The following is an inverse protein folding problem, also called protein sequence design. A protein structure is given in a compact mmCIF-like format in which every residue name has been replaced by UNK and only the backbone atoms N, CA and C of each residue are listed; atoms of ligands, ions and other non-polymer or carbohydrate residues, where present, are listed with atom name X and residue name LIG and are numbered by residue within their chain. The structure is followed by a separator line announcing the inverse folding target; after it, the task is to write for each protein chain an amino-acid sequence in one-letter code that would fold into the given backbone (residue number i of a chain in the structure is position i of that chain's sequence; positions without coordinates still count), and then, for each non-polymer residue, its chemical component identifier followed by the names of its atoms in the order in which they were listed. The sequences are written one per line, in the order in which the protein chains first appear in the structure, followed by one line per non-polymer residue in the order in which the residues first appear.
data_IF_355320717610
#
_entry.id   IF_355320717610
#
_cell.length_a   1.000
_cell.length_b   1.000
_cell.length_c   1.000
_cell.angle_alpha   90.00
_cell.angle_beta   90.00
_cell.angle_gamma   90.00
#
_symmetry.space_group_name_H-M   'P 1'
#
loop_
_entity.id
_entity.type
_entity.pdbx_description
1 polymer ?
#
# COMPACT_ATOMS: atom_id res chain seq x y z
N UNK A 1 22.46 -19.61 0.83
CA UNK A 1 21.40 -19.67 1.57
C UNK A 1 21.28 -18.04 1.47
N UNK A 2 19.77 -17.90 1.64
CA UNK A 2 18.81 -16.50 1.55
C UNK A 2 19.36 -15.96 2.63
N UNK A 3 20.09 -14.60 2.97
CA UNK A 3 20.10 -13.80 4.00
C UNK A 3 19.06 -12.42 4.03
N UNK A 4 18.97 -11.93 4.65
CA UNK A 4 17.90 -10.42 4.58
C UNK A 4 18.30 -9.48 4.08
N UNK A 5 19.57 -9.10 4.02
CA UNK A 5 20.34 -8.68 3.18
C UNK A 5 19.98 -8.35 1.45
N UNK A 6 19.75 -9.86 1.09
CA UNK A 6 19.87 -10.53 0.05
C UNK A 6 18.15 -10.24 -0.60
N UNK A 7 17.45 -10.53 0.42
CA UNK A 7 15.68 -9.72 0.51
C UNK A 7 15.88 -8.69 0.02
N UNK A 8 16.29 -7.94 1.21
CA UNK A 8 16.23 -6.31 0.71
C UNK A 8 17.07 -5.91 -0.47
N UNK A 9 18.68 -6.31 -0.84
CA UNK A 9 18.76 -6.04 -2.62
C UNK A 9 17.73 -6.21 -3.54
N UNK A 10 17.34 -7.61 -3.37
CA UNK A 10 16.26 -7.82 -4.41
C UNK A 10 15.25 -6.99 -4.28
N UNK A 11 14.75 -6.49 -2.99
CA UNK A 11 13.71 -5.53 -3.09
C UNK A 11 13.98 -3.74 -3.53
N UNK A 12 15.28 -3.39 -3.79
CA UNK A 12 16.01 -2.49 -3.66
C UNK A 12 16.29 -2.53 -5.40
N UNK A 13 16.47 -3.76 -6.60
CA UNK A 13 16.37 -3.97 -7.87
C UNK A 13 15.18 -3.50 -8.32
N UNK A 14 13.76 -3.95 -7.54
CA UNK A 14 12.83 -3.60 -8.01
C UNK A 14 12.32 -1.75 -7.55
N UNK A 15 12.31 -1.65 -6.39
CA UNK A 15 12.45 -0.38 -5.87
C UNK A 15 12.40 0.29 -5.22
N UNK A 16 14.08 0.93 -6.02
CA UNK A 16 14.97 1.61 -5.42
C UNK A 16 14.58 2.61 -3.97
N UNK A 17 15.93 2.55 -3.21
CA UNK A 17 15.71 3.40 -2.09
C UNK A 17 15.96 4.99 -2.70
N UNK A 18 16.24 5.41 -3.39
CA UNK A 18 15.69 6.76 -4.09
C UNK A 18 14.95 7.00 -4.72
N UNK A 19 13.96 6.25 -4.95
CA UNK A 19 12.47 6.84 -5.01
C UNK A 19 11.70 7.39 -3.89
N UNK A 20 12.28 6.90 -2.82
CA UNK A 20 11.37 6.79 -1.63
C UNK A 20 11.73 8.75 -1.40
N UNK A 21 10.14 9.21 -0.29
CA UNK A 21 10.28 10.50 -0.51
C UNK A 21 11.30 10.83 0.77
N UNK A 22 11.86 12.30 1.00
CA UNK A 22 12.70 12.25 2.13
C UNK A 22 12.88 12.54 3.40
N UNK A 23 11.27 12.09 3.58
CA UNK A 23 10.75 12.22 4.86
C UNK A 23 10.99 10.85 5.52
N UNK A 24 10.61 9.74 4.47
CA UNK A 24 10.02 8.30 4.59
C UNK A 24 11.67 7.76 5.20
N UNK A 25 11.03 6.36 5.72
CA UNK A 25 12.18 5.34 6.34
C UNK A 25 11.83 3.78 5.92
N UNK A 26 12.56 3.33 4.77
CA UNK A 26 12.07 2.47 3.71
C UNK A 26 13.86 1.28 4.44
N UNK A 27 13.63 -0.01 3.59
CA UNK A 27 14.40 -1.01 3.88
C UNK A 27 14.24 -2.08 5.14
N UNK A 28 15.35 -2.20 5.29
CA UNK A 28 15.89 -2.62 6.64
C UNK A 28 15.76 -1.91 8.28
N UNK A 29 14.64 -2.44 8.64
CA UNK A 29 14.15 -1.32 9.70
C UNK A 29 14.35 -2.27 11.34
N UNK A 30 14.44 -3.00 11.25
CA UNK A 30 14.39 -3.69 12.64
C UNK A 30 15.58 -5.73 11.97
N UNK A 31 16.37 -5.73 13.18
CA UNK A 31 17.00 -7.50 12.74
C UNK A 31 18.21 -7.85 11.96
N UNK A 32 18.78 -8.25 12.06
CA UNK A 32 20.88 -8.44 11.50
C UNK A 32 20.19 -8.61 10.02
N UNK A 33 21.16 -7.79 9.06
CA UNK A 33 21.39 -8.32 7.90
C UNK A 33 21.57 -9.25 7.35
N UNK A 34 22.35 -10.13 7.98
CA UNK A 34 23.39 -11.20 7.70
C UNK A 34 22.55 -12.72 7.99
N UNK A 35 21.61 -12.58 8.95
CA UNK A 35 20.75 -13.60 9.06
C UNK A 35 20.25 -14.30 8.09
N UNK A 36 20.14 -15.59 8.53
CA UNK A 36 20.05 -16.70 7.33
C UNK A 36 17.97 -16.53 7.45
N UNK A 37 17.32 -16.41 6.17
CA UNK A 37 15.72 -16.21 6.22
C UNK A 37 15.63 -17.53 4.91
N UNK A 38 14.84 -18.27 5.73
CA UNK A 38 13.55 -19.34 4.84
C UNK A 38 12.39 -19.28 4.56
N UNK A 39 12.12 -18.23 5.40
CA UNK A 39 10.62 -17.98 5.72
C UNK A 39 9.88 -17.03 5.58
N UNK A 40 9.53 -15.97 5.13
CA UNK A 40 9.15 -14.81 4.61
C UNK A 40 7.79 -14.48 5.03
N UNK A 41 6.58 -13.37 5.85
CA UNK A 41 5.70 -13.37 5.45
C UNK A 41 5.50 -11.65 5.05
N UNK A 42 4.59 -11.37 4.20
CA UNK A 42 3.92 -10.48 3.38
C UNK A 42 2.91 -9.63 4.29
N UNK A 43 3.19 -8.18 4.62
CA UNK A 43 1.49 -7.65 5.20
C UNK A 43 1.72 -6.11 4.32
N UNK A 44 0.86 -5.62 4.58
CA UNK A 44 0.40 -4.46 4.84
C UNK A 44 1.04 -3.34 5.70
N UNK A 45 1.00 -4.00 6.89
CA UNK A 45 1.18 -3.17 8.06
C UNK A 45 1.68 -4.46 8.87
N UNK A 46 2.71 -3.98 10.09
CA UNK A 46 3.50 -5.06 11.09
C UNK A 46 2.92 -4.31 12.24
N UNK A 47 1.59 -5.20 12.61
CA UNK A 47 1.08 -5.39 13.41
C UNK A 47 1.31 -6.02 14.62
N UNK A 48 1.07 -6.59 15.95
CA UNK A 48 1.24 -6.83 16.87
C UNK A 48 0.55 -8.81 16.49
N UNK A 49 -0.44 -8.74 15.81
CA UNK A 49 -1.34 -10.37 15.07
C UNK A 49 -0.17 -10.64 14.34
N UNK A 50 0.35 -9.69 13.41
CA UNK A 50 1.40 -10.38 11.78
C UNK A 50 2.55 -10.66 12.88
N UNK A 51 3.50 -9.75 13.68
CA UNK A 51 4.13 -10.32 14.50
C UNK A 51 4.07 -11.46 14.93
N UNK A 52 2.81 -12.21 15.53
CA UNK A 52 2.60 -13.64 16.24
C UNK A 52 2.23 -14.45 15.30
N UNK A 53 1.85 -14.25 14.20
CA UNK A 53 1.45 -15.04 12.66
C UNK A 53 3.15 -15.25 12.49
N UNK A 54 3.86 -14.35 12.28
CA UNK A 54 5.41 -14.96 11.74
C UNK A 54 6.03 -15.54 12.73
N UNK A 55 5.88 -15.34 13.98
CA UNK A 55 7.00 -16.32 15.17
C UNK A 55 6.03 -17.35 14.96
N UNK A 56 5.01 -17.56 15.16
CA UNK A 56 4.40 -19.00 15.21
C UNK A 56 4.47 -19.99 14.01
N UNK A 57 4.27 -19.21 12.68
CA UNK A 57 4.68 -19.97 11.66
C UNK A 57 6.12 -20.14 11.19
N UNK A 58 6.96 -19.64 12.29
CA UNK A 58 8.80 -19.51 12.16
C UNK A 58 9.38 -18.65 10.89
N UNK A 59 8.77 -17.79 11.17
CA UNK A 59 9.27 -17.09 9.65
C UNK A 59 10.31 -16.14 10.19
N UNK A 60 11.78 -15.82 9.71
CA UNK A 60 12.82 -15.11 9.80
C UNK A 60 12.46 -13.18 9.68
N UNK A 61 11.76 -12.99 8.75
CA UNK A 61 11.70 -11.93 7.82
C UNK A 61 10.23 -11.88 8.01
N UNK A 62 9.61 -10.19 8.08
CA UNK A 62 8.35 -10.19 7.81
C UNK A 62 8.97 -8.58 6.42
N UNK A 63 7.99 -8.84 5.27
CA UNK A 63 7.98 -7.74 4.36
C UNK A 63 7.29 -7.00 4.75
N UNK A 64 6.65 -5.62 4.88
CA UNK A 64 5.83 -5.05 4.63
C UNK A 64 5.65 -3.80 3.75
N UNK A 65 4.57 -3.33 3.84
CA UNK A 65 4.61 -1.89 2.64
C UNK A 65 4.54 -0.74 3.78
N UNK A 66 4.54 -0.60 4.91
CA UNK A 66 4.13 0.62 5.82
C UNK A 66 5.43 0.38 6.98
N UNK A 67 6.41 1.40 7.10
CA UNK A 67 7.33 1.28 7.78
C UNK A 67 7.06 1.23 9.68
N UNK A 68 7.88 0.44 10.12
CA UNK A 68 7.29 0.17 11.11
C UNK A 68 7.99 1.00 12.17
N UNK A 69 8.64 2.12 12.06
CA UNK A 69 9.40 2.99 13.07
C UNK A 69 9.84 4.11 12.40
N UNK A 70 9.89 5.52 12.84
CA UNK A 70 10.46 6.62 12.29
C UNK A 70 9.83 6.96 11.06
N UNK A 71 9.04 7.06 10.52
CA UNK A 71 7.74 7.67 9.71
C UNK A 71 7.08 8.60 10.29
N UNK A 72 6.63 9.49 9.71
CA UNK A 72 5.38 10.30 10.18
C UNK A 72 4.92 10.30 10.86
N UNK A 73 4.01 8.90 11.16
CA UNK A 73 3.36 8.55 11.99
C UNK A 73 3.78 7.85 13.32
N UNK A 74 4.62 7.55 13.02
CA UNK A 74 5.56 5.77 14.11
C UNK A 74 6.64 6.73 14.62
N UNK A 75 7.42 7.90 15.55
CA UNK A 75 8.32 8.29 15.78
C UNK A 75 8.36 7.32 17.34
N UNK A 76 9.81 6.74 17.22
CA UNK A 76 10.10 5.68 18.22
C UNK A 76 11.58 6.80 18.60
N UNK A 77 11.17 6.59 20.32
CA UNK A 77 12.34 7.70 20.78
C UNK A 77 12.61 6.60 22.24
N UNK A 78 11.77 5.58 22.04
CA UNK A 78 11.55 4.09 23.05
C UNK A 78 11.45 2.72 22.93
N UNK A 79 11.93 1.60 23.46
CA UNK A 79 11.67 0.32 23.25
C UNK A 79 10.97 -0.39 24.51
N UNK A 80 9.61 0.24 24.58
CA UNK A 80 8.70 0.03 26.02
C UNK A 80 7.67 -0.68 25.59
N UNK A 81 7.47 -1.96 26.23
CA UNK A 81 6.31 -2.93 25.81
C UNK A 81 4.67 -2.18 27.04
N UNK A 82 4.63 -1.28 27.34
CA UNK A 82 3.50 -0.36 27.54
C UNK A 82 2.72 0.35 26.45
N UNK A 83 3.73 0.92 25.41
CA UNK A 83 2.99 1.22 24.39
C UNK A 83 3.27 0.04 23.22
N UNK A 84 1.90 0.13 22.04
CA UNK A 84 1.82 -0.50 21.15
C UNK A 84 2.91 -0.70 20.09
N UNK A 85 3.48 0.39 19.87
CA UNK A 85 4.76 0.35 18.68
C UNK A 85 6.47 -0.51 19.40
N UNK A 86 6.34 -0.09 20.89
CA UNK A 86 7.74 -0.57 21.41
C UNK A 86 7.28 -2.05 21.70
N UNK A 87 6.10 -2.40 21.83
CA UNK A 87 5.95 -3.80 21.91
C UNK A 87 6.06 -4.73 21.27
N UNK A 88 5.59 -4.14 19.51
CA UNK A 88 5.76 -4.35 17.80
C UNK A 88 7.27 -4.67 17.88
N UNK A 89 8.04 -3.98 18.25
CA UNK A 89 9.49 -3.54 17.41
C UNK A 89 10.80 -4.30 18.72
N UNK A 90 9.82 -4.43 19.90
CA UNK A 90 10.37 -5.42 21.13
C UNK A 90 10.48 -6.81 20.91
N UNK A 91 8.86 -7.67 20.03
CA UNK A 91 8.42 -8.54 19.80
C UNK A 91 8.92 -8.95 18.68
N UNK A 92 9.47 -8.36 17.71
CA UNK A 92 10.41 -8.54 16.36
C UNK A 92 11.66 -9.27 16.96
N UNK A 93 12.39 -8.26 17.97
CA UNK A 93 13.71 -8.81 18.31
C UNK A 93 14.07 -9.77 19.63
N UNK A 94 12.82 -10.05 20.10
CA UNK A 94 12.42 -11.26 20.95
C UNK A 94 12.58 -12.80 20.25
N UNK A 95 11.78 -12.68 18.70
CA UNK A 95 11.79 -13.67 18.41
C UNK A 95 11.91 -14.03 17.07
N UNK A 96 13.55 -12.99 17.05
CA UNK A 96 14.92 -12.84 15.77
C UNK A 96 14.01 -13.30 14.42
N UNK A 97 13.07 -12.12 14.76
CA UNK A 97 11.78 -11.39 13.26
C UNK A 97 12.45 -9.95 12.57
N UNK A 98 13.43 -9.93 11.59
CA UNK A 98 13.88 -8.94 10.57
C UNK A 98 12.51 -8.16 10.26
N UNK A 99 12.74 -7.08 9.81
CA UNK A 99 10.97 -6.43 9.33
C UNK A 99 12.30 -5.68 8.25
N UNK A 100 11.54 -5.67 7.08
CA UNK A 100 11.97 -5.06 5.73
C UNK A 100 10.74 -4.23 5.39
N UNK A 101 10.30 -2.80 5.57
CA UNK A 101 9.20 -1.75 4.86
C UNK A 101 9.61 -1.36 3.39
N UNK A 102 8.74 -1.33 2.65
CA UNK A 102 9.00 -0.65 1.28
C UNK A 102 7.85 0.25 0.98
N UNK A 103 7.94 1.12 1.00
CA UNK A 103 6.90 2.41 1.11
C UNK A 103 6.85 3.45 0.05
N UNK A 104 7.04 4.78 0.09
CA UNK A 104 7.29 5.32 -1.05
C UNK A 104 7.62 5.17 -2.30
N UNK A 105 8.62 4.42 -1.90
CA UNK A 105 9.63 4.08 -2.88
C UNK A 105 9.25 2.74 -4.00
N UNK A 106 8.01 1.96 -3.00
CA UNK A 106 7.32 1.17 -3.67
C UNK A 106 6.26 1.45 -4.28
N UNK A 107 5.53 3.08 -3.90
CA UNK A 107 4.62 3.54 -4.40
C UNK A 107 4.79 4.26 -6.01
N UNK A 108 6.35 4.64 -5.66
CA UNK A 108 6.74 5.09 -6.56
C UNK A 108 7.33 4.38 -8.31
N UNK A 109 7.73 2.87 -7.51
CA UNK A 109 8.58 2.11 -8.93
C UNK A 109 7.38 1.84 -9.67
N UNK A 110 8.08 1.42 -11.12
CA UNK A 110 7.12 0.91 -12.34
C UNK A 110 6.82 -0.72 -11.54
N UNK A 111 5.14 -0.67 -11.53
CA UNK A 111 4.81 -2.09 -11.05
C UNK A 111 5.22 -2.24 -9.84
N UNK A 112 4.96 -1.17 -9.29
CA UNK A 112 4.79 -0.77 -7.66
C UNK A 112 3.18 -0.67 -7.79
N UNK A 113 3.02 0.01 -6.29
CA UNK A 113 1.99 0.04 -5.71
C UNK A 113 0.89 1.06 -6.74
N UNK A 114 0.90 1.93 -7.21
CA UNK A 114 0.07 2.86 -8.11
C UNK A 114 -0.33 2.09 -9.14
N UNK A 115 0.76 1.37 -10.27
CA UNK A 115 0.66 0.38 -11.20
C UNK A 115 -0.17 -0.46 -10.94
N UNK A 116 0.03 -1.63 -9.83
CA UNK A 116 -1.42 -2.59 -9.36
C UNK A 116 -2.84 -2.01 -9.23
N UNK A 117 -2.44 -0.93 -8.25
CA UNK A 117 -3.82 -0.53 -7.92
C UNK A 117 -4.58 0.33 -9.52
N UNK A 118 -4.13 0.62 -10.55
CA UNK A 118 -4.69 1.26 -11.63
C UNK A 118 -4.74 0.07 -12.76
N UNK A 119 -4.04 -0.97 -12.78
CA UNK A 119 -4.57 -2.12 -13.68
C UNK A 119 -5.50 -2.77 -12.57
N UNK A 120 -5.48 -2.75 -11.47
CA UNK A 120 -6.58 -3.55 -10.74
C UNK A 120 -8.34 -2.82 -11.09
N UNK A 121 -8.09 -1.52 -11.51
CA UNK A 121 -9.63 -0.79 -11.51
C UNK A 121 -8.94 -1.00 -13.45
N UNK A 122 -8.76 -1.56 -13.95
CA UNK A 122 -8.86 -1.79 -15.27
C UNK A 122 -8.13 -0.90 -16.08
N UNK A 123 -7.44 0.21 -15.79
CA UNK A 123 -6.75 0.98 -16.60
C UNK A 123 -5.64 0.33 -17.65
N UNK A 124 -5.75 1.02 -18.62
CA UNK A 124 -4.73 0.88 -19.84
C UNK A 124 -3.67 2.15 -19.71
N UNK A 125 -2.87 2.37 -20.50
CA UNK A 125 -2.21 3.26 -21.30
C UNK A 125 -1.73 4.28 -19.72
N UNK A 126 -1.11 3.85 -19.08
CA UNK A 126 -0.44 4.08 -17.64
C UNK A 126 0.46 5.21 -17.69
N UNK A 127 0.48 6.51 -16.86
CA UNK A 127 0.76 7.77 -17.07
C UNK A 127 1.41 7.93 -15.41
N UNK A 128 2.60 8.69 -15.75
CA UNK A 128 3.16 9.27 -13.91
C UNK A 128 1.95 10.26 -13.89
N UNK A 129 1.29 10.79 -12.11
CA UNK A 129 0.50 11.26 -12.50
C UNK A 129 1.33 12.62 -11.30
N UNK A 130 2.52 12.18 -10.94
CA UNK A 130 3.15 13.31 -10.25
C UNK A 130 4.49 13.15 -11.11
N UNK A 131 5.90 14.15 -10.56
CA UNK A 131 6.70 14.58 -11.03
C UNK A 131 7.38 13.36 -10.35
N UNK A 132 7.32 13.40 -9.07
CA UNK A 132 7.94 12.55 -7.76
C UNK A 132 7.43 10.85 -8.07
N UNK A 133 6.62 10.43 -9.16
CA UNK A 133 6.07 9.72 -9.83
C UNK A 133 5.25 8.62 -8.63
N UNK A 134 4.28 9.66 -7.56
CA UNK A 134 3.63 9.06 -6.87
C UNK A 134 2.20 9.17 -8.35
N UNK A 135 1.21 7.94 -8.25
CA UNK A 135 0.03 7.93 -8.32
C UNK A 135 0.27 7.63 -9.88
N UNK A 136 -0.69 7.25 -10.56
CA UNK A 136 -1.08 6.78 -12.04
C UNK A 136 -2.22 7.36 -12.75
N UNK A 137 -1.98 8.01 -13.41
CA UNK A 137 -2.98 8.23 -14.96
C UNK A 137 -3.20 7.41 -15.82
N UNK A 138 -4.66 6.58 -15.75
CA UNK A 138 -4.87 5.76 -17.02
C UNK A 138 -6.20 5.90 -17.98
N UNK A 139 -6.65 5.47 -18.55
CA UNK A 139 -7.82 5.27 -19.10
C UNK A 139 -8.89 3.94 -18.79
N UNK A 140 -10.13 3.88 -18.89
CA UNK A 140 -11.16 2.55 -19.36
C UNK A 140 -10.58 2.37 -20.58
N UNK A 141 -10.99 1.29 -20.68
CA UNK A 141 -11.13 0.35 -22.80
C UNK A 141 -12.32 1.48 -23.06
N UNK A 142 -13.67 1.43 -22.19
CA UNK A 142 -14.78 2.10 -22.56
C UNK A 142 -15.42 2.81 -21.22
N UNK A 143 -15.91 4.46 -21.61
CA UNK A 143 -16.28 4.91 -20.62
C UNK A 143 -17.48 4.38 -19.97
N UNK A 144 -17.78 4.74 -18.89
CA UNK A 144 -19.10 4.23 -17.70
C UNK A 144 -19.39 4.72 -17.29
N UNK A 145 -21.01 5.39 -16.97
CA UNK A 145 -21.43 5.89 -15.68
C UNK A 145 -20.89 5.92 -14.43
N UNK A 146 -20.43 6.85 -13.65
CA UNK A 146 -19.81 6.15 -12.33
C UNK A 146 -20.27 5.86 -11.18
N UNK A 147 -21.94 5.68 -11.67
CA UNK A 147 -22.83 4.58 -10.85
C UNK A 147 -22.43 3.34 -11.17
N UNK A 148 -22.06 2.87 -12.58
CA UNK A 148 -21.41 1.62 -12.25
C UNK A 148 -20.12 1.18 -12.06
N UNK A 149 -19.12 2.21 -12.13
CA UNK A 149 -17.89 2.18 -12.02
C UNK A 149 -17.80 2.40 -10.09
N UNK A 150 -18.49 3.15 -9.34
CA UNK A 150 -18.64 2.63 -8.10
C UNK A 150 -18.87 0.85 -7.72
N UNK A 151 -19.61 0.43 -7.80
CA UNK A 151 -19.74 -0.82 -7.43
C UNK A 151 -18.37 -2.13 -8.12
N UNK A 152 -17.96 -1.52 -9.22
CA UNK A 152 -16.69 -2.30 -9.94
C UNK A 152 -15.29 -1.96 -9.31
N UNK A 153 -15.26 -0.62 -8.53
CA UNK A 153 -13.56 -0.11 -7.94
C UNK A 153 -14.41 -1.11 -6.23
N UNK A 154 -15.62 -0.85 -5.76
CA UNK A 154 -15.78 -2.12 -4.51
C UNK A 154 -15.48 -3.37 -4.62
N UNK A 155 -15.86 -3.89 -5.78
CA UNK A 155 -15.76 -5.28 -5.90
C UNK A 155 -13.95 -5.77 -6.26
N UNK A 156 -13.10 -4.75 -6.95
CA UNK A 156 -12.01 -5.17 -7.41
C UNK A 156 -11.33 -5.03 -6.00
N UNK A 157 -11.25 -3.65 -5.39
CA UNK A 157 -10.27 -3.64 -4.52
C UNK A 157 -10.86 -4.25 -3.64
N UNK A 158 -11.81 -5.29 -3.11
CA UNK A 158 -12.82 -5.71 -1.78
C UNK A 158 -13.19 -4.47 -0.72
N UNK A 159 -13.91 -3.86 -0.79
CA UNK A 159 -13.39 -2.83 -0.49
C UNK A 159 -15.02 -2.89 0.62
N UNK A 160 -15.20 -2.64 1.82
CA UNK A 160 -16.17 -2.75 2.76
C UNK A 160 -17.27 -1.30 2.21
N UNK A 161 -16.99 -0.57 1.82
CA UNK A 161 -17.95 0.58 0.83
C UNK A 161 -16.52 1.57 0.88
N UNK A 162 -17.39 2.79 0.01
CA UNK A 162 -16.62 3.74 -0.43
C UNK A 162 -17.13 5.56 -0.34
N UNK A 163 -16.47 6.48 0.28
CA UNK A 163 -17.25 7.51 0.41
C UNK A 163 -17.12 8.57 -1.10
N UNK A 164 -17.89 9.09 -2.09
CA UNK A 164 -17.61 9.82 -3.10
C UNK A 164 -18.29 11.31 -3.37
N UNK A 165 -18.09 11.56 -3.87
CA UNK A 165 -18.53 12.93 -4.92
C UNK A 165 -18.54 13.00 -6.67
N UNK A 166 -19.52 12.94 -7.11
CA UNK A 166 -20.19 13.34 -8.32
C UNK A 166 -19.75 14.56 -8.70
N UNK A 167 -18.99 15.02 -10.11
CA UNK A 167 -19.13 16.09 -10.52
C UNK A 167 -19.92 16.21 -11.97
N UNK A 168 -20.72 15.19 -12.30
CA UNK A 168 -21.52 14.55 -13.22
C UNK A 168 -21.11 14.28 -14.54
N UNK A 169 -19.89 13.67 -14.27
CA UNK A 169 -19.14 13.45 -15.43
C UNK A 169 -19.10 11.72 -15.42
N UNK A 170 -19.16 11.15 -16.28
CA UNK A 170 -19.22 9.90 -16.62
C UNK A 170 -17.17 9.43 -16.22
N UNK A 171 -17.03 8.21 -16.42
CA UNK A 171 -15.71 7.46 -15.82
C UNK A 171 -14.78 7.41 -17.42
N UNK A 172 -13.80 7.89 -17.40
CA UNK A 172 -13.18 7.25 -18.67
C UNK A 172 -11.47 7.16 -18.40
N UNK A 173 -11.02 8.76 -17.95
CA UNK A 173 -9.80 8.92 -17.60
C UNK A 173 -9.24 9.34 -16.36
N UNK A 174 -8.63 8.18 -15.71
CA UNK A 174 -8.93 7.86 -14.17
C UNK A 174 -7.62 8.21 -13.69
N UNK A 175 -7.25 9.13 -12.69
CA UNK A 175 -6.02 8.99 -11.77
C UNK A 175 -6.50 8.17 -10.52
N UNK A 176 -5.40 7.45 -9.85
CA UNK A 176 -5.35 6.69 -9.06
C UNK A 176 -3.79 6.67 -7.95
N UNK A 177 -4.26 6.99 -6.71
CA UNK A 177 -3.36 6.99 -5.79
C UNK A 177 -3.46 6.42 -4.40
N UNK A 178 -2.52 5.04 -4.08
CA UNK A 178 -2.68 4.46 -3.02
C UNK A 178 -2.15 5.23 -1.95
N UNK A 179 -3.39 5.01 -0.65
CA UNK A 179 -3.17 5.44 0.53
C UNK A 179 -3.91 6.90 0.56
N UNK A 180 -3.19 8.08 1.26
CA UNK A 180 -4.08 9.45 1.14
C UNK A 180 -3.28 10.29 0.21
N UNK A 181 -3.60 10.10 -0.95
CA UNK A 181 -3.05 11.09 -1.91
C UNK A 181 -3.36 12.39 -2.33
N UNK A 182 -4.45 12.35 -1.16
CA UNK A 182 -5.32 13.95 -1.41
C UNK A 182 -5.15 15.12 -1.86
N UNK A 183 -3.82 15.26 -1.24
CA UNK A 183 -3.18 16.14 -2.10
C UNK A 183 -2.61 16.33 -3.30
N UNK A 184 -3.03 15.13 -4.29
CA UNK A 184 -2.63 15.34 -5.57
C UNK A 184 -3.80 15.72 -6.45
N UNK A 185 -5.56 15.76 -6.18
CA UNK A 185 -6.21 16.65 -6.33
C UNK A 185 -5.73 17.53 -7.69
N UNK A 186 -4.62 18.71 -7.31
CA UNK A 186 -5.10 19.55 -8.01
C UNK A 186 -4.28 19.03 -10.27
N UNK A 187 -3.41 17.80 -9.60
CA UNK A 187 -2.77 17.31 -10.35
C UNK A 187 -3.62 16.23 -11.06
N UNK A 188 -4.39 15.47 -11.22
CA UNK A 188 -5.37 14.51 -11.37
C UNK A 188 -6.46 15.76 -12.27
N UNK A 189 -6.49 16.45 -11.60
CA UNK A 189 -7.19 17.74 -12.59
C UNK A 189 -6.59 18.25 -13.87
N UNK A 190 -5.31 18.47 -13.81
CA UNK A 190 -4.13 19.55 -14.21
C UNK A 190 -4.23 18.33 -15.67
N UNK A 191 -4.23 17.20 -15.18
CA UNK A 191 -3.89 15.97 -15.79
C UNK A 191 -5.10 15.47 -16.96
N UNK A 192 -6.38 16.42 -16.68
CA UNK A 192 -7.65 16.24 -17.33
C UNK A 192 -8.32 14.89 -17.31
N UNK A 193 -8.14 14.48 -15.92
CA UNK A 193 -8.87 13.39 -15.51
C UNK A 193 -10.36 13.94 -14.89
N UNK A 194 -11.74 12.51 -15.39
CA UNK A 194 -12.39 12.88 -14.93
C UNK A 194 -13.04 12.27 -13.92
N UNK A 195 -11.82 11.58 -13.24
CA UNK A 195 -12.01 11.07 -11.86
C UNK A 195 -10.80 10.16 -11.10
N UNK A 196 -11.06 10.54 -10.24
CA UNK A 196 -9.55 10.50 -9.32
C UNK A 196 -9.97 9.08 -8.11
N UNK A 197 -9.29 8.25 -7.46
CA UNK A 197 -9.55 7.33 -6.99
C UNK A 197 -8.26 7.25 -5.77
N UNK A 198 -8.58 7.31 -4.39
CA UNK A 198 -7.31 7.52 -3.42
C UNK A 198 -7.92 7.41 -2.07
N UNK A 199 -7.65 7.12 -0.92
CA UNK A 199 -8.04 7.13 0.42
C UNK A 199 -7.95 8.79 1.23
N UNK A 200 -8.84 8.45 2.60
CA UNK A 200 -8.24 9.31 3.46
C UNK A 200 -8.63 10.18 3.27
N UNK A 201 -9.31 11.30 2.42
CA UNK A 201 -9.82 12.49 1.56
C UNK A 201 -10.72 13.05 2.97
N UNK A 202 -10.14 14.09 3.19
CA UNK A 202 -11.13 15.33 3.93
C UNK A 202 -12.40 15.65 3.86
N UNK A 203 -13.15 16.18 4.91
CA UNK A 203 -14.54 16.54 4.55
C UNK A 203 -14.59 18.13 3.09
N UNK A 204 -13.09 18.64 3.12
CA UNK A 204 -13.04 19.98 2.41
C UNK A 204 -12.51 19.26 1.05
N UNK A 205 -11.53 18.47 1.11
CA UNK A 205 -11.23 17.52 -0.27
C UNK A 205 -12.88 17.23 -0.84
N UNK A 206 -13.67 16.68 -0.57
CA UNK A 206 -15.09 16.78 -1.17
C UNK A 206 -16.21 18.18 -1.39
N UNK A 207 -15.65 18.94 -0.28
CA UNK A 207 -16.83 19.98 -0.59
C UNK A 207 -16.14 20.60 -1.59
N UNK A 208 -15.16 21.19 -1.62
CA UNK A 208 -14.11 22.49 -2.50
C UNK A 208 -13.79 22.12 -3.86
N UNK A 209 -13.98 20.73 -4.15
CA UNK A 209 -13.46 20.18 -4.99
C UNK A 209 -14.64 20.18 -6.38
N UNK A 210 -14.15 20.65 -7.78
CA UNK A 210 -14.83 20.62 -8.64
C UNK A 210 -14.38 20.26 -10.22
N UNK A 211 -15.28 19.72 -11.07
CA UNK A 211 -14.93 19.04 -12.28
C UNK A 211 -14.23 17.70 -12.16
N UNK A 212 -14.04 17.20 -11.14
CA UNK A 212 -13.54 15.54 -10.96
C UNK A 212 -14.36 14.70 -10.20
N UNK A 213 -14.83 13.50 -10.14
CA UNK A 213 -15.30 12.79 -9.37
C UNK A 213 -13.92 12.05 -8.85
N UNK A 214 -14.28 12.45 -7.14
CA UNK A 214 -14.04 11.70 -5.93
C UNK A 214 -13.83 10.85 -5.80
N UNK A 215 -13.48 9.78 -5.30
CA UNK A 215 -13.46 7.97 -4.82
C UNK A 215 -12.14 8.28 -3.51
N UNK A 216 -13.26 7.92 -2.63
CA UNK A 216 -12.07 7.48 -1.64
C UNK A 216 -12.98 5.67 -1.05
N UNK A 217 -11.82 5.68 -1.65
CA UNK A 217 -12.20 3.65 -1.75
C UNK A 217 -11.37 3.07 -0.47
N UNK A 218 -11.04 3.74 0.34
CA UNK A 218 -10.05 3.59 1.71
C UNK A 218 -8.38 3.06 1.45
N UNK A 219 -8.01 3.47 2.64
CA UNK A 219 -6.34 3.06 2.47
C UNK A 219 -6.09 1.34 2.38
N UNK A 220 -6.58 0.99 3.18
CA UNK A 220 -5.86 -0.64 3.22
C UNK A 220 -6.09 -0.98 1.73
N UNK A 221 -7.38 -1.23 0.95
CA UNK A 221 -8.06 -1.60 -0.07
C UNK A 221 -7.31 -1.00 -1.46
N UNK A 222 -6.48 0.46 -1.23
CA UNK A 222 -5.78 1.00 -2.50
C UNK A 222 -4.40 0.54 -2.13
N UNK A 223 -3.93 -0.21 -1.05
CA UNK A 223 -2.52 -0.07 -0.85
C UNK A 223 -2.49 -2.01 -0.87
N UNK A 224 -3.24 -2.57 -0.18
CA UNK A 224 -3.14 -3.92 -0.50
C UNK A 224 -2.85 -4.91 -1.27
N UNK A 225 -3.34 -4.35 -2.33
CA UNK A 225 -2.98 -4.99 -3.75
C UNK A 225 -1.95 -5.29 -4.15
N UNK A 226 -0.75 -4.59 -3.27
CA UNK A 226 0.63 -5.03 -3.60
C UNK A 226 0.88 -6.65 -2.96
N UNK A 227 0.47 -6.80 -1.78
CA UNK A 227 0.95 -7.85 -1.22
C UNK A 227 1.26 -9.13 -1.61
N UNK A 228 -0.14 -9.47 -2.76
CA UNK A 228 0.05 -10.62 -3.63
C UNK A 228 1.12 -11.00 -4.65
N UNK A 229 1.26 -9.22 -5.12
CA UNK A 229 2.53 -9.26 -5.84
C UNK A 229 3.95 -9.21 -5.85
N UNK A 230 3.95 -8.68 -4.61
CA UNK A 230 5.20 -8.61 -3.63
C UNK A 230 5.70 -10.19 -2.99
N UNK A 231 4.96 -10.74 -2.83
CA UNK A 231 5.11 -12.06 -2.58
C UNK A 231 5.21 -12.86 -3.74
N UNK A 232 5.01 -13.00 -4.96
CA UNK A 232 4.56 -13.26 -6.00
C UNK A 232 6.32 -12.92 -6.90
N UNK A 233 6.61 -11.83 -6.49
CA UNK A 233 8.40 -11.45 -6.80
C UNK A 233 9.06 -11.92 -5.81
N UNK A 234 9.52 -11.95 -4.74
CA UNK A 234 9.87 -12.30 -3.66
C UNK A 234 9.87 -14.24 -3.88
N UNK A 235 8.89 -14.91 -4.34
CA UNK A 235 8.87 -16.31 -4.72
C UNK A 235 9.83 -16.89 -5.67
N UNK A 236 9.87 -15.62 -7.22
CA UNK A 236 10.68 -16.09 -8.08
C UNK A 236 11.95 -15.64 -7.85
N UNK A 237 12.34 -14.56 -6.92
CA UNK A 237 13.64 -14.60 -6.76
C UNK A 237 14.47 -15.39 -6.10
N UNK A 238 13.73 -15.83 -5.45
CA UNK A 238 13.96 -17.04 -4.23
C UNK A 238 13.18 -18.39 -3.73
N UNK A 239 13.35 -19.23 -4.93
CA UNK A 239 12.39 -19.79 -5.19
C UNK A 239 12.71 -21.20 -3.82
N UNK A 240 13.78 -21.34 -3.29
CA UNK A 240 13.80 -22.06 -2.02
C UNK A 240 13.20 -21.36 -0.13
N UNK A 241 13.02 -20.56 -0.69
CA UNK A 241 12.06 -19.87 0.61
C UNK A 241 10.49 -19.82 0.81
N UNK A 242 9.98 -20.14 1.27
CA UNK A 242 8.41 -20.16 1.74
C UNK A 242 8.16 -18.52 1.72
N UNK A 243 7.28 -18.01 1.00
CA UNK A 243 6.50 -16.71 1.19
C UNK A 243 5.30 -16.89 1.36
N UNK A 244 4.67 -16.25 2.18
CA UNK A 244 3.32 -16.76 2.32
C UNK A 244 2.72 -15.02 2.92
N UNK A 245 1.37 -14.37 2.29
CA UNK A 245 1.06 -13.55 2.39
C UNK A 245 -0.06 -13.23 3.96
N UNK A 246 0.31 -12.66 4.88
CA UNK A 246 -0.24 -12.68 6.23
C UNK A 246 -1.48 -12.94 5.98
N UNK A 247 -2.40 -14.10 6.94
CA UNK A 247 -3.91 -14.02 6.84
C UNK A 247 -3.79 -12.96 8.35
N UNK A 248 -3.41 -12.48 9.51
CA UNK A 248 -3.90 -11.80 10.29
C UNK A 248 -3.78 -10.21 10.43
N UNK A 249 -3.61 -10.00 9.07
CA UNK A 249 -3.92 -8.47 8.34
C UNK A 249 -4.18 -8.87 6.67
N UNK A 250 -5.07 -9.68 6.41
CA UNK A 250 -5.83 -9.43 5.39
C UNK A 250 -7.61 -9.03 4.86
N UNK A 251 -7.81 -7.98 5.92
CA UNK A 251 -8.57 -7.28 5.66
C UNK A 251 -8.62 -5.99 6.38
N UNK A 252 -9.10 -4.87 5.77
CA UNK A 252 -10.01 -3.24 6.29
C UNK A 252 -9.81 -3.71 7.68
N UNK A 253 -9.70 -2.91 8.81
CA UNK A 253 -10.00 -2.86 10.10
C UNK A 253 -10.97 -1.74 10.05
N UNK A 254 -11.32 -1.10 9.38
CA UNK A 254 -12.65 -0.13 9.69
C UNK A 254 -13.96 -1.22 8.56
N UNK A 255 -14.80 -0.80 10.17
CA UNK A 255 -16.06 -1.65 9.41
C UNK A 255 -17.38 -0.37 9.42
N UNK A 256 -17.96 -0.48 8.12
CA UNK A 256 -19.20 0.31 7.78
C UNK A 256 -20.45 0.23 8.39
N UNK A 257 -21.04 0.88 9.08
CA UNK A 257 -22.57 0.62 8.97
C UNK A 257 -23.22 1.32 8.70
N UNK A 258 -23.72 0.82 7.92
CA UNK A 258 -24.74 1.49 6.64
C UNK A 258 -26.55 1.63 6.68
N UNK A 259 -27.25 2.72 7.35
CA UNK A 259 -28.59 2.58 7.20
C UNK A 259 -29.36 2.17 5.96
N UNK A 260 -29.93 0.95 6.69
CA UNK A 260 -30.67 0.22 5.31
C UNK A 260 -31.97 1.24 4.89
N UNK A 261 -32.58 1.44 3.55
CA UNK A 261 -33.37 2.37 2.86
C UNK A 261 -34.60 2.07 3.39
#
# INVERSE_FOLDING_TARGET
MTTVRAVEQALYDWAPRELAESWDNVGLLVGDPDAPVSRILIALDITPAVVREAADTGCQLIVAHHPVMNCAWHQVQTLRTDDRQGRVLTDLLRHNIAAICMHTNLDAAEGGVNDILARTLGLEDLEMLTEEKIGRVGTLKCELPLVEFLPFVIKSLGCHGLRYVSCGKDVHRVAVGGGACGCYIPQAIAAGCDTFVTSDLKYNDFLDTEGINLIDAGHFPTENVICGPLAAYLRRAFPAATVSVSAAHSSEVIQYCIKEK
#
